data_IF_237170939729
#
_entry.id   IF_237170939729
#
_cell.length_a   1.000
_cell.length_b   1.000
_cell.length_c   1.000
_cell.angle_alpha   90.00
_cell.angle_beta   90.00
_cell.angle_gamma   90.00
#
_symmetry.space_group_name_H-M   'P 1'
#
loop_
_entity.id
_entity.type
_entity.pdbx_description
1 polymer ?
#
# COMPACT_ATOMS: atom_id res chain seq x y z
N UNK A 1 10.19 22.58 17.01
CA UNK A 1 9.20 22.01 15.95
C UNK A 1 9.71 20.01 16.16
N UNK A 2 8.53 19.14 17.19
CA UNK A 2 9.08 17.97 16.62
C UNK A 2 9.11 17.65 14.90
N UNK A 3 10.35 16.37 15.07
CA UNK A 3 10.87 16.27 13.27
C UNK A 3 9.46 15.06 13.48
N UNK A 4 8.68 15.90 12.24
CA UNK A 4 8.06 15.34 11.42
C UNK A 4 8.40 13.97 11.09
N UNK A 5 7.66 12.51 11.48
CA UNK A 5 8.13 11.78 10.99
C UNK A 5 7.34 10.67 10.53
N UNK A 6 6.92 10.98 9.43
CA UNK A 6 6.10 10.01 8.43
C UNK A 6 6.83 8.94 8.22
N UNK A 7 5.53 7.91 7.92
CA UNK A 7 6.01 6.54 7.87
C UNK A 7 5.05 6.22 6.12
N UNK A 8 5.36 4.40 5.52
CA UNK A 8 4.48 4.09 4.66
C UNK A 8 2.85 4.44 4.75
N UNK A 9 2.55 4.88 3.87
CA UNK A 9 1.17 5.32 3.49
C UNK A 9 0.63 6.88 3.88
N UNK A 10 1.43 7.51 4.70
CA UNK A 10 1.71 9.09 5.02
C UNK A 10 1.39 9.76 3.67
N UNK A 11 0.59 10.67 3.48
CA UNK A 11 0.78 11.46 2.03
C UNK A 11 0.96 12.48 2.17
N UNK A 12 2.21 13.43 1.51
CA UNK A 12 2.53 14.78 1.80
C UNK A 12 2.23 15.43 0.37
N UNK A 13 1.71 16.99 0.33
CA UNK A 13 1.02 17.43 -0.39
C UNK A 13 1.87 18.50 -0.85
N UNK A 14 2.41 19.03 -1.92
CA UNK A 14 3.36 19.86 -2.26
C UNK A 14 2.37 21.34 -2.65
N UNK A 15 3.59 22.14 -2.58
CA UNK A 15 2.67 23.67 -2.60
C UNK A 15 1.97 23.99 -3.91
N UNK A 16 2.28 23.10 -5.31
CA UNK A 16 2.19 22.74 -6.14
C UNK A 16 0.74 21.92 -6.37
N UNK A 17 0.33 21.10 -5.17
CA UNK A 17 -0.58 20.40 -5.07
C UNK A 17 -0.46 18.87 -5.59
N UNK A 18 0.63 18.64 -5.98
CA UNK A 18 1.06 17.09 -6.19
C UNK A 18 1.26 16.53 -4.66
N UNK A 19 0.22 15.20 -4.75
CA UNK A 19 -0.10 13.74 -3.80
C UNK A 19 0.91 12.82 -3.92
N UNK A 20 2.12 13.27 -3.22
CA UNK A 20 2.91 11.97 -2.86
C UNK A 20 2.13 11.04 -1.46
N UNK A 21 2.55 9.68 -1.70
CA UNK A 21 2.41 8.77 -1.00
C UNK A 21 3.95 8.31 -0.39
N UNK A 22 4.36 8.44 0.98
CA UNK A 22 5.70 8.02 1.71
C UNK A 22 5.78 6.67 1.35
N UNK A 23 6.94 6.19 0.76
CA UNK A 23 7.04 4.56 0.39
C UNK A 23 8.27 3.90 0.98
N UNK A 24 7.63 3.13 2.18
CA UNK A 24 8.78 2.06 2.84
C UNK A 24 8.72 3.64 4.11
N UNK A 25 9.80 2.88 4.58
CA UNK A 25 10.76 3.40 6.37
C UNK A 25 11.97 4.13 6.21
N UNK A 26 12.53 4.43 4.85
CA UNK A 26 14.17 4.31 4.59
C UNK A 26 14.19 5.46 4.02
N UNK A 27 14.18 6.94 4.53
CA UNK A 27 14.46 7.85 3.91
C UNK A 27 16.00 9.00 3.63
N UNK A 28 16.42 9.42 3.20
CA UNK A 28 17.41 10.42 3.46
C UNK A 28 17.16 11.63 4.03
N UNK A 29 17.95 12.00 5.07
CA UNK A 29 18.09 13.11 5.86
C UNK A 29 16.99 14.17 5.61
N UNK A 30 17.47 14.51 4.35
CA UNK A 30 16.85 15.77 3.62
C UNK A 30 15.28 16.22 3.35
N UNK A 31 14.67 14.41 3.07
CA UNK A 31 13.36 14.43 2.33
C UNK A 31 12.65 12.77 2.68
N UNK A 32 11.79 12.50 2.05
CA UNK A 32 11.24 11.24 1.91
C UNK A 32 10.82 10.97 0.86
N UNK A 33 11.57 9.80 0.63
CA UNK A 33 11.00 8.67 -0.66
C UNK A 33 9.73 8.27 -0.97
N UNK A 34 9.12 8.91 -1.90
CA UNK A 34 7.67 8.74 -2.12
C UNK A 34 7.30 8.25 -3.48
N UNK A 35 5.71 7.70 -3.56
CA UNK A 35 5.47 7.46 -5.56
C UNK A 35 4.34 8.79 -5.17
N UNK A 36 4.38 9.34 -6.59
CA UNK A 36 3.71 10.41 -7.07
C UNK A 36 2.54 9.62 -7.40
N UNK A 37 1.30 9.95 -6.51
CA UNK A 37 -0.20 8.97 -6.75
C UNK A 37 -1.46 10.39 -7.56
N UNK A 38 -0.60 11.41 -7.39
CA UNK A 38 -2.24 12.44 -7.78
C UNK A 38 -1.25 13.63 -8.10
N UNK A 39 -2.09 14.18 -9.29
CA UNK A 39 -1.74 15.85 -9.46
C UNK A 39 -2.88 16.44 -10.30
N UNK A 40 -3.01 17.65 -9.86
CA UNK A 40 -4.20 18.28 -9.99
C UNK A 40 -4.31 18.53 -11.44
N UNK A 41 -5.20 18.81 -12.12
CA UNK A 41 -6.00 18.94 -13.59
C UNK A 41 -5.36 19.63 -14.44
N UNK A 42 -4.84 21.30 -13.64
CA UNK A 42 -3.71 21.76 -14.21
C UNK A 42 -2.39 22.23 -14.48
N UNK A 43 -1.95 20.90 -14.02
CA UNK A 43 -0.44 19.93 -14.12
C UNK A 43 -0.49 19.05 -14.99
N UNK A 44 -1.64 17.60 -14.52
CA UNK A 44 -1.45 17.05 -15.48
C UNK A 44 -2.94 16.44 -15.42
N UNK A 45 -3.13 16.10 -17.25
CA UNK A 45 -4.43 15.13 -17.67
C UNK A 45 -3.96 13.66 -17.65
N UNK A 46 -4.05 12.57 -17.37
CA UNK A 46 -4.33 11.30 -18.07
C UNK A 46 -5.55 10.86 -18.93
N UNK A 47 -5.41 10.50 -19.94
CA UNK A 47 -6.43 9.77 -21.07
C UNK A 47 -6.62 8.26 -20.21
N UNK A 48 -6.61 7.99 -19.44
CA UNK A 48 -7.37 6.79 -18.57
C UNK A 48 -8.22 6.71 -18.07
N UNK A 49 -9.68 6.66 -18.37
CA UNK A 49 -10.79 7.10 -18.28
C UNK A 49 -11.22 7.08 -16.40
N UNK A 50 -10.26 5.75 -16.02
CA UNK A 50 -10.11 5.86 -14.48
C UNK A 50 -9.44 6.78 -13.47
N UNK A 51 -8.53 7.39 -14.14
CA UNK A 51 -7.70 8.35 -13.08
C UNK A 51 -8.90 9.25 -13.08
N UNK A 52 -9.56 9.68 -13.35
CA UNK A 52 -10.64 11.35 -12.93
C UNK A 52 -10.64 11.17 -11.25
N UNK A 53 -10.20 11.95 -10.44
CA UNK A 53 -10.39 12.41 -9.21
C UNK A 53 -11.42 13.68 -8.79
N UNK A 54 -12.14 13.66 -7.72
CA UNK A 54 -12.39 15.30 -7.07
C UNK A 54 -12.96 15.46 -6.10
N UNK A 55 -12.38 16.42 -5.43
CA UNK A 55 -12.67 16.53 -4.07
C UNK A 55 -13.96 17.27 -3.64
N UNK A 56 -14.81 17.65 -5.09
CA UNK A 56 -15.68 18.59 -5.21
C UNK A 56 -15.41 20.19 -5.35
N UNK A 57 -14.60 20.28 -5.19
CA UNK A 57 -13.82 21.62 -5.38
C UNK A 57 -12.79 21.66 -6.58
N UNK A 58 -11.91 20.64 -6.90
CA UNK A 58 -10.92 20.34 -7.61
C UNK A 58 -10.72 18.83 -8.33
N UNK A 59 -10.34 19.31 -9.12
CA UNK A 59 -10.29 17.83 -9.74
C UNK A 59 -8.52 17.34 -10.14
N UNK A 60 -8.40 16.39 -10.21
CA UNK A 60 -7.36 15.37 -10.04
C UNK A 60 -7.20 14.57 -10.93
N UNK A 61 -5.82 13.91 -11.35
CA UNK A 61 -5.99 12.62 -11.97
C UNK A 61 -4.57 11.86 -11.42
N UNK A 62 -5.45 10.85 -10.80
CA UNK A 62 -4.24 9.39 -10.25
C UNK A 62 -3.17 8.87 -11.85
N UNK A 63 -1.92 9.03 -11.18
CA UNK A 63 -0.71 8.39 -11.92
C UNK A 63 -1.10 6.59 -12.07
N UNK A 64 -1.36 6.11 -13.31
CA UNK A 64 -1.08 4.59 -13.52
C UNK A 64 0.20 4.57 -14.39
N UNK A 65 0.73 3.10 -13.57
CA UNK A 65 2.28 2.66 -14.27
C UNK A 65 3.35 3.72 -13.56
N UNK A 66 4.10 4.18 -15.07
CA UNK A 66 4.93 4.50 -14.86
C UNK A 66 5.18 6.08 -14.86
N UNK A 67 3.56 6.31 -15.19
CA UNK A 67 3.73 8.27 -15.64
C UNK A 67 3.65 8.86 -14.21
N UNK A 68 3.44 8.67 -13.33
CA UNK A 68 4.06 9.42 -12.44
C UNK A 68 5.51 10.11 -12.22
N UNK A 69 6.39 8.71 -12.07
CA UNK A 69 7.97 9.07 -12.17
C UNK A 69 8.60 9.87 -13.75
N UNK A 70 7.67 9.63 -15.28
CA UNK A 70 8.13 10.15 -16.14
C UNK A 70 7.46 11.68 -15.93
N UNK A 71 6.58 12.16 -15.62
CA UNK A 71 6.13 13.03 -14.88
C UNK A 71 6.59 14.06 -13.81
N UNK A 72 7.40 13.69 -13.01
CA UNK A 72 8.12 14.27 -11.75
C UNK A 72 9.53 14.48 -12.66
N UNK A 73 10.05 13.60 -13.04
CA UNK A 73 11.68 13.48 -13.85
C UNK A 73 11.17 14.85 -15.37
N UNK A 74 10.20 14.99 -15.67
CA UNK A 74 9.79 16.30 -17.24
C UNK A 74 9.93 17.13 -16.32
N UNK A 75 8.62 17.25 -15.27
CA UNK A 75 8.36 18.87 -14.60
C UNK A 75 8.73 19.31 -13.59
N UNK A 76 8.70 18.29 -13.20
CA UNK A 76 9.16 18.39 -11.45
C UNK A 76 10.70 17.79 -11.03
N UNK A 77 11.92 18.03 -11.33
CA UNK A 77 13.01 17.49 -11.30
C UNK A 77 13.74 17.74 -10.46
N UNK A 78 13.04 18.60 -8.82
CA UNK A 78 13.35 19.16 -7.87
C UNK A 78 12.64 17.70 -7.29
N UNK A 79 11.49 16.86 -7.32
CA UNK A 79 10.93 16.11 -6.38
C UNK A 79 11.74 14.37 -7.13
N UNK A 80 13.09 14.93 -7.35
CA UNK A 80 14.13 13.24 -7.61
C UNK A 80 15.47 13.35 -7.15
N UNK A 81 14.80 13.05 -5.72
CA UNK A 81 15.94 13.10 -4.90
C UNK A 81 17.16 11.93 -4.67
N UNK A 82 18.22 11.93 -4.08
CA UNK A 82 19.35 10.99 -4.33
C UNK A 82 18.89 9.82 -3.35
N UNK A 83 18.74 8.67 -3.64
CA UNK A 83 18.90 7.31 -3.02
C UNK A 83 20.45 7.03 -2.75
N UNK A 84 21.20 7.38 -2.20
CA UNK A 84 22.54 7.59 -1.78
C UNK A 84 23.00 6.15 -2.23
N UNK A 85 22.67 4.63 -1.38
CA UNK A 85 22.75 3.48 -1.41
C UNK A 85 22.74 3.32 -3.05
N UNK A 86 21.92 3.50 -3.45
CA UNK A 86 21.67 3.22 -5.07
C UNK A 86 22.59 4.22 -6.38
N UNK A 87 23.13 5.12 -5.90
CA UNK A 87 23.81 6.41 -6.21
C UNK A 87 22.58 6.61 -8.15
N UNK A 88 21.58 6.94 -7.69
CA UNK A 88 20.20 7.22 -8.45
C UNK A 88 19.41 7.92 -7.92
N UNK A 89 18.68 8.91 -8.55
CA UNK A 89 17.27 9.58 -8.11
C UNK A 89 16.25 9.00 -8.15
N UNK A 90 15.42 9.02 -7.24
CA UNK A 90 14.60 8.58 -7.53
C UNK A 90 13.30 9.62 -6.78
N UNK A 91 11.92 9.32 -6.96
CA UNK A 91 10.84 10.00 -6.40
C UNK A 91 10.90 10.49 -5.15
N UNK A 92 10.50 11.61 -4.88
CA UNK A 92 10.51 11.88 -2.98
C UNK A 92 10.85 13.20 -2.92
N UNK A 93 9.99 13.60 -1.60
CA UNK A 93 9.96 15.10 -1.32
C UNK A 93 10.91 15.52 -0.76
N UNK A 94 11.57 17.21 -0.58
CA UNK A 94 12.54 17.53 -0.17
C UNK A 94 11.69 18.30 1.93
N UNK A 95 12.29 17.82 2.62
CA UNK A 95 11.55 18.54 3.70
C UNK A 95 10.77 20.21 3.82
N UNK A 96 11.23 21.04 3.19
CA UNK A 96 11.14 22.18 2.88
C UNK A 96 9.78 22.18 1.46
N UNK A 97 9.94 21.20 0.66
CA UNK A 97 8.50 21.39 -0.02
C UNK A 97 7.44 20.71 0.17
N UNK A 98 7.62 20.58 1.77
CA UNK A 98 6.46 20.07 2.35
C UNK A 98 5.08 21.18 2.25
N UNK A 99 4.18 20.43 1.96
CA UNK A 99 2.91 22.26 1.89
C UNK A 99 2.28 21.68 2.97
N UNK A 100 1.24 20.28 2.92
CA UNK A 100 0.67 19.55 3.73
C UNK A 100 0.89 18.02 4.19
N UNK A 101 0.38 17.87 5.32
CA UNK A 101 1.06 16.18 5.11
C UNK A 101 -0.70 15.93 5.44
N UNK A 102 -0.96 14.72 5.22
CA UNK A 102 -2.42 13.82 5.63
C UNK A 102 -1.97 12.15 6.11
N UNK A 103 -2.63 12.57 7.59
CA UNK A 103 -2.13 11.18 7.81
C UNK A 103 -3.22 10.24 7.64
N UNK A 104 -3.38 9.09 7.22
CA UNK A 104 -4.17 7.52 7.99
C UNK A 104 -5.26 7.78 9.01
N UNK A 105 -4.54 7.72 10.15
CA UNK A 105 -5.17 7.67 11.49
C UNK A 105 -6.06 8.87 11.51
N UNK A 106 -5.29 10.08 11.09
CA UNK A 106 -6.14 11.44 11.27
C UNK A 106 -7.95 11.70 10.50
N UNK A 107 -7.17 11.12 8.97
CA UNK A 107 -8.26 11.01 7.78
C UNK A 107 -9.73 9.76 8.60
N UNK A 108 -8.84 8.99 9.09
CA UNK A 108 -10.19 7.79 9.28
C UNK A 108 -11.02 8.39 11.11
N UNK A 109 -10.29 9.01 11.49
CA UNK A 109 -10.91 10.00 12.77
C UNK A 109 -12.07 10.99 12.47
N UNK A 110 -11.23 11.75 11.28
CA UNK A 110 -12.66 12.99 10.74
C UNK A 110 -13.57 11.87 10.27
N UNK A 111 -13.67 10.56 9.59
CA UNK A 111 -14.69 9.97 8.73
C UNK A 111 -15.70 9.10 9.80
N UNK A 112 -14.71 9.33 11.35
CA UNK A 112 -15.90 8.47 12.31
C UNK A 112 -16.42 9.57 13.02
N UNK A 113 -16.00 10.50 13.63
CA UNK A 113 -16.58 11.63 14.16
C UNK A 113 -17.66 12.61 13.52
N UNK A 114 -17.97 12.62 11.99
CA UNK A 114 -19.12 12.94 11.36
C UNK A 114 -20.17 12.06 10.90
N UNK A 115 -21.54 12.39 10.99
CA UNK A 115 -22.31 11.58 10.02
C UNK A 115 -22.03 10.82 9.26
N UNK A 116 -22.64 9.84 8.88
CA UNK A 116 -22.21 9.29 7.39
C UNK A 116 -22.95 10.05 6.38
N UNK A 117 -21.84 10.45 5.40
CA UNK A 117 -22.62 11.23 4.54
C UNK A 117 -23.08 10.72 3.24
N UNK A 118 -22.85 9.85 3.23
CA UNK A 118 -22.69 8.65 2.50
C UNK A 118 -23.06 7.17 2.35
N UNK A 119 -23.42 6.09 1.60
CA UNK A 119 -23.57 4.93 1.53
C UNK A 119 -22.21 4.20 1.49
N UNK A 120 -20.93 4.72 1.57
CA UNK A 120 -19.41 4.41 1.20
C UNK A 120 -18.91 4.30 2.62
N UNK A 121 -19.39 5.34 3.18
CA UNK A 121 -18.75 5.58 4.94
C UNK A 121 -19.43 4.71 5.73
N UNK A 122 -21.03 4.75 5.45
CA UNK A 122 -21.59 3.96 6.22
C UNK A 122 -21.53 2.53 6.34
N UNK A 123 -20.97 2.03 5.51
CA UNK A 123 -20.28 0.15 4.86
C UNK A 123 -18.95 0.65 5.70
N UNK A 124 -17.93 1.18 5.37
CA UNK A 124 -16.61 1.20 6.08
C UNK A 124 -17.04 1.49 7.32
N UNK A 125 -17.69 2.10 8.03
CA UNK A 125 -18.25 2.12 9.67
C UNK A 125 -18.69 0.85 9.88
N UNK A 126 -19.32 0.29 9.42
CA UNK A 126 -19.65 -1.05 9.52
C UNK A 126 -18.51 -1.92 9.17
N UNK A 127 -17.39 -1.96 8.39
CA UNK A 127 -16.72 -3.07 8.15
C UNK A 127 -15.68 -3.04 9.42
N UNK A 128 -15.30 -1.68 9.93
CA UNK A 128 -14.71 -1.03 10.92
C UNK A 128 -15.24 -2.00 12.28
N UNK A 129 -16.22 -1.81 12.35
CA UNK A 129 -17.62 -1.89 13.75
C UNK A 129 -17.09 -3.84 13.43
N UNK A 130 -17.11 -3.97 12.73
CA UNK A 130 -17.22 -5.72 12.74
C UNK A 130 -16.06 -6.33 13.46
N UNK A 131 -14.74 -5.28 12.54
CA UNK A 131 -13.52 -5.94 12.92
C UNK A 131 -13.04 -5.63 14.11
N UNK A 132 -13.42 -4.32 14.59
CA UNK A 132 -13.12 -3.93 15.88
C UNK A 132 -13.84 -4.67 17.11
N UNK A 133 -14.91 -5.10 16.88
CA UNK A 133 -15.89 -5.80 18.04
C UNK A 133 -15.08 -7.12 18.02
N UNK A 134 -14.54 -7.79 16.73
CA UNK A 134 -14.04 -9.42 16.42
C UNK A 134 -12.88 -9.19 17.06
N UNK A 135 -12.11 -8.48 17.29
CA UNK A 135 -10.57 -8.47 17.19
C UNK A 135 -10.21 -7.96 18.33
N UNK A 136 -11.30 -6.73 19.43
CA UNK A 136 -10.86 -5.79 20.51
C UNK A 136 -10.23 -4.95 20.09
N UNK A 137 -9.43 -4.72 18.64
CA UNK A 137 -8.76 -3.77 18.80
C UNK A 137 -8.89 -2.17 18.58
N UNK A 138 -8.68 -1.35 19.22
CA UNK A 138 -8.29 0.30 19.05
C UNK A 138 -8.47 0.70 18.10
N UNK A 139 -9.44 1.32 17.26
CA UNK A 139 -9.89 2.36 16.35
C UNK A 139 -8.29 3.56 16.06
N UNK A 140 -7.54 3.33 16.73
CA UNK A 140 -6.10 3.97 16.56
C UNK A 140 -4.99 3.31 16.08
N UNK A 141 -5.58 1.82 15.96
CA UNK A 141 -4.56 1.03 15.45
C UNK A 141 -4.78 0.35 14.05
N UNK A 142 -6.02 1.70 13.83
CA UNK A 142 -6.66 1.80 12.02
C UNK A 142 -6.17 3.33 11.53
N UNK A 143 -6.42 3.31 9.92
CA UNK A 143 -6.21 4.19 9.16
C UNK A 143 -7.43 4.07 8.05
N UNK A 144 -7.03 5.17 7.08
CA UNK A 144 -7.62 5.09 5.67
C UNK A 144 -6.86 5.82 4.53
N UNK A 145 -6.13 4.85 3.61
CA UNK A 145 -5.45 5.07 2.16
C UNK A 145 -6.46 5.70 1.29
N UNK A 146 -5.68 5.72 0.07
CA UNK A 146 -6.26 5.90 -1.43
C UNK A 146 -7.25 6.68 -1.07
N UNK A 147 -8.43 6.20 -1.84
CA UNK A 147 -9.56 7.66 -2.37
C UNK A 147 -10.18 8.17 -1.11
N UNK A 148 -10.47 7.29 0.37
CA UNK A 148 -10.79 7.77 1.37
C UNK A 148 -9.95 8.66 2.27
N UNK A 149 -8.70 8.69 2.15
CA UNK A 149 -7.33 9.70 2.93
C UNK A 149 -7.54 10.54 2.15
N UNK A 150 -8.11 10.92 1.01
CA UNK A 150 -7.75 12.33 0.07
C UNK A 150 -9.36 12.70 -0.23
N UNK A 151 -10.35 12.16 0.19
CA UNK A 151 -11.84 12.86 -0.25
C UNK A 151 -12.49 12.74 -1.31
N UNK A 152 -11.41 12.00 -2.06
CA UNK A 152 -12.01 11.56 -3.59
C UNK A 152 -12.62 10.51 -3.83
N UNK A 153 -12.97 9.74 -2.94
CA UNK A 153 -13.74 8.51 -3.53
C UNK A 153 -15.37 8.91 -3.78
N UNK A 154 -16.02 7.71 -4.24
CA UNK A 154 -16.91 7.84 -5.03
C UNK A 154 -18.12 6.83 -4.57
N UNK A 155 -19.28 7.53 -3.89
CA UNK A 155 -19.77 6.54 -2.80
C UNK A 155 -20.55 5.27 -3.87
N UNK A 156 -20.85 5.43 -4.64
CA UNK A 156 -21.17 4.01 -5.82
C UNK A 156 -20.07 2.77 -6.11
N UNK A 157 -18.86 3.43 -6.15
CA UNK A 157 -17.54 3.05 -6.98
C UNK A 157 -16.28 2.66 -6.14
N UNK A 158 -15.79 3.02 -5.08
CA UNK A 158 -15.01 3.33 -4.59
C UNK A 158 -15.06 2.14 -3.99
N UNK A 159 -14.11 1.60 -3.58
CA UNK A 159 -13.61 0.44 -2.07
C UNK A 159 -13.55 1.28 -0.94
N UNK A 160 -13.23 0.28 -0.06
CA UNK A 160 -12.88 0.28 1.50
C UNK A 160 -11.72 -0.12 1.70
N UNK A 161 -10.70 1.27 1.85
CA UNK A 161 -9.15 1.19 1.87
C UNK A 161 -8.65 1.36 3.23
N UNK A 162 -8.59 0.32 3.72
CA UNK A 162 -7.61 0.55 5.14
C UNK A 162 -6.70 0.55 5.64
N UNK A 163 -6.23 0.65 6.61
CA UNK A 163 -4.46 0.83 7.37
C UNK A 163 -5.09 -0.53 8.60
N UNK A 164 -4.34 -1.43 8.94
CA UNK A 164 -3.78 -1.72 10.29
C UNK A 164 -2.57 -1.34 10.09
N UNK A 165 -2.63 -0.80 11.82
CA UNK A 165 -1.04 -0.33 12.20
C UNK A 165 -0.46 -1.74 13.28
N UNK A 166 0.76 -2.35 12.93
CA UNK A 166 1.12 -3.38 13.96
C UNK A 166 0.65 -4.53 13.69
N UNK A 167 1.98 -5.14 13.67
CA UNK A 167 2.48 -6.95 13.57
C UNK A 167 1.50 -7.34 13.96
N UNK A 168 1.22 -7.55 15.28
CA UNK A 168 -0.03 -8.38 16.11
C UNK A 168 -1.10 -7.94 15.90
N UNK A 169 -1.50 -6.88 15.12
CA UNK A 169 -3.16 -6.01 15.14
C UNK A 169 -3.04 -6.44 13.06
N UNK A 170 -2.10 -6.96 12.73
CA UNK A 170 -2.26 -7.60 11.77
C UNK A 170 -2.86 -9.35 11.83
N UNK A 171 -1.83 -9.92 12.36
CA UNK A 171 -1.82 -10.86 12.49
C UNK A 171 -3.46 -11.27 13.54
N UNK A 172 -4.20 -10.39 14.52
CA UNK A 172 -5.34 -10.43 14.79
C UNK A 172 -6.83 -10.02 13.61
N UNK A 173 -6.15 -9.26 12.78
CA UNK A 173 -7.25 -9.33 11.96
C UNK A 173 -6.95 -10.27 11.22
N UNK A 174 -5.58 -10.76 10.35
CA UNK A 174 -6.29 -11.78 9.55
C UNK A 174 -6.71 -13.51 10.08
N UNK A 175 -7.07 -13.82 11.64
CA UNK A 175 -7.50 -14.86 12.03
C UNK A 175 -9.08 -14.23 12.12
N UNK A 176 -9.22 -13.12 12.28
CA UNK A 176 -10.74 -12.65 12.16
C UNK A 176 -11.29 -12.43 10.89
N UNK A 177 -10.38 -12.40 9.90
CA UNK A 177 -10.84 -12.13 8.41
C UNK A 177 -11.13 -13.44 8.22
N UNK A 178 -10.35 -14.62 8.21
CA UNK A 178 -10.47 -16.04 8.11
C UNK A 178 -11.94 -16.90 8.70
N UNK A 179 -12.14 -16.40 10.12
CA UNK A 179 -13.29 -16.48 10.45
C UNK A 179 -14.53 -15.94 9.59
N UNK A 180 -14.38 -14.38 9.72
CA UNK A 180 -15.32 -13.99 8.79
C UNK A 180 -15.60 -14.35 7.40
N UNK A 181 -15.02 -15.01 7.13
CA UNK A 181 -14.87 -14.79 5.05
C UNK A 181 -15.63 -16.47 5.78
N UNK A 182 -15.50 -17.62 7.09
CA UNK A 182 -15.79 -18.60 6.70
C UNK A 182 -17.91 -19.02 6.83
N UNK A 183 -17.98 -17.36 7.56
CA UNK A 183 -19.10 -17.56 8.25
C UNK A 183 -19.94 -16.53 6.60
N UNK A 184 -20.80 -17.45 5.86
CA UNK A 184 -21.96 -17.14 5.52
C UNK A 184 -22.63 -16.13 5.49
N UNK A 185 -23.21 -15.66 6.79
CA UNK A 185 -23.53 -14.60 7.46
C UNK A 185 -23.43 -13.34 7.99
N UNK A 186 -22.04 -13.21 7.91
CA UNK A 186 -20.79 -12.26 7.96
C UNK A 186 -21.24 -10.90 7.34
N UNK A 187 -21.31 -11.62 6.40
CA UNK A 187 -21.38 -10.58 4.72
C UNK A 187 -19.74 -10.19 4.31
N UNK A 188 -19.30 -11.08 4.68
CA UNK A 188 -17.75 -11.40 4.43
C UNK A 188 -17.20 -12.00 3.23
N UNK A 189 -16.10 -11.94 2.36
CA UNK A 189 -15.84 -12.87 1.78
C UNK A 189 -14.33 -12.66 1.27
N UNK A 190 -13.71 -13.69 0.77
CA UNK A 190 -12.65 -13.35 0.69
C UNK A 190 -12.43 -13.12 -1.25
N UNK A 191 -11.15 -12.09 -1.56
CA UNK A 191 -11.70 -11.53 -2.97
C UNK A 191 -11.34 -12.60 -3.96
N UNK A 192 -10.10 -13.09 -3.49
CA UNK A 192 -9.45 -14.37 -4.60
C UNK A 192 -10.08 -15.24 -3.79
N UNK A 193 -11.10 -16.00 -3.87
CA UNK A 193 -11.52 -17.42 -2.79
C UNK A 193 -11.86 -17.99 -4.89
N UNK A 194 -11.58 -17.19 -6.28
CA UNK A 194 -11.97 -17.51 -7.44
C UNK A 194 -11.20 -16.85 -8.15
N UNK A 195 -10.80 -17.13 -9.45
CA UNK A 195 -10.30 -16.25 -10.40
C UNK A 195 -10.68 -15.19 -10.74
N UNK A 196 -12.13 -15.15 -10.51
CA UNK A 196 -12.89 -13.93 -11.30
C UNK A 196 -11.64 -12.23 -10.79
N UNK A 197 -11.30 -12.03 -10.24
CA UNK A 197 -10.39 -10.75 -9.97
C UNK A 197 -9.50 -10.58 -11.16
N UNK A 198 -8.75 -11.96 -11.64
CA UNK A 198 -7.89 -11.67 -12.73
C UNK A 198 -8.33 -12.09 -14.08
N UNK A 199 -9.67 -12.50 -13.77
CA UNK A 199 -10.64 -12.80 -14.91
C UNK A 199 -10.63 -11.69 -16.35
N UNK A 200 -9.99 -11.46 -17.22
CA UNK A 200 -9.93 -10.18 -18.24
C UNK A 200 -8.72 -9.78 -18.10
N UNK A 201 -7.89 -9.47 -17.07
CA UNK A 201 -7.29 -8.43 -16.86
C UNK A 201 -6.07 -8.84 -17.74
N UNK A 202 -5.37 -7.99 -18.43
CA UNK A 202 -3.35 -8.21 -19.15
C UNK A 202 -2.78 -9.35 -18.18
N UNK A 203 -2.23 -10.30 -18.83
CA UNK A 203 -1.17 -10.75 -17.77
C UNK A 203 0.43 -10.62 -18.14
N UNK A 204 0.59 -9.76 -17.17
CA UNK A 204 2.33 -9.29 -17.47
C UNK A 204 2.99 -10.31 -16.82
N UNK A 205 2.47 -11.20 -15.79
CA UNK A 205 3.61 -11.80 -15.67
C UNK A 205 4.43 -12.75 -15.91
N UNK A 206 5.70 -13.27 -15.92
CA UNK A 206 6.02 -14.47 -17.05
C UNK A 206 6.58 -15.96 -16.29
N UNK A 207 6.57 -16.29 -15.07
CA UNK A 207 6.93 -16.84 -14.16
C UNK A 207 6.01 -17.05 -13.64
N UNK A 208 4.75 -16.53 -13.49
CA UNK A 208 3.58 -16.50 -12.02
C UNK A 208 2.25 -16.44 -13.13
N UNK A 209 1.55 -17.90 -12.77
CA UNK A 209 0.53 -17.92 -13.77
C UNK A 209 -0.34 -17.66 -12.71
N UNK A 210 -1.47 -17.71 -13.39
CA UNK A 210 -3.10 -16.85 -12.77
C UNK A 210 -3.79 -17.23 -11.48
N UNK A 211 -3.26 -19.01 -11.45
CA UNK A 211 -4.24 -20.04 -10.15
C UNK A 211 -3.43 -19.21 -9.07
N UNK A 212 -1.72 -19.47 -9.66
CA UNK A 212 -0.51 -19.26 -8.60
C UNK A 212 -0.70 -18.23 -7.93
N UNK A 213 -0.75 -17.03 -8.94
CA UNK A 213 -1.03 -15.50 -7.91
C UNK A 213 -2.45 -15.77 -7.29
N UNK A 214 -3.66 -15.88 -7.44
CA UNK A 214 -4.53 -16.27 -6.55
C UNK A 214 -4.54 -17.05 -5.31
N UNK A 215 -3.90 -18.29 -5.69
CA UNK A 215 -3.32 -18.97 -4.41
C UNK A 215 -2.67 -18.13 -3.55
N UNK A 216 -1.29 -17.27 -3.90
CA UNK A 216 -1.13 -16.19 -2.79
C UNK A 216 -1.53 -14.84 -2.82
N UNK A 217 -2.70 -14.69 -3.73
CA UNK A 217 -3.52 -13.31 -2.88
C UNK A 217 -4.16 -14.02 -2.11
N UNK A 218 -5.11 -14.96 -1.91
CA UNK A 218 -6.11 -15.43 -1.51
C UNK A 218 -5.27 -16.04 0.25
N UNK A 219 -4.42 -16.51 0.21
CA UNK A 219 -3.80 -16.89 1.72
C UNK A 219 -3.44 -15.43 2.35
N UNK A 220 -3.43 -14.40 2.03
CA UNK A 220 -2.90 -13.25 2.38
C UNK A 220 -3.94 -12.62 3.53
N UNK A 221 -5.13 -13.37 3.00
CA UNK A 221 -6.69 -12.85 3.93
C UNK A 221 -6.85 -11.22 4.17
N UNK A 222 -6.16 -10.29 4.13
CA UNK A 222 -6.41 -8.61 3.74
C UNK A 222 -7.33 -8.23 2.89
N UNK A 223 -7.14 -9.00 1.74
CA UNK A 223 -8.26 -8.95 0.47
C UNK A 223 -9.55 -9.29 0.64
N UNK A 224 -10.47 -8.91 0.96
CA UNK A 224 -11.65 -8.91 0.82
C UNK A 224 -12.95 -8.45 0.19
N UNK A 225 -14.06 -8.94 0.28
CA UNK A 225 -15.15 -8.68 -0.52
C UNK A 225 -16.49 -7.91 0.71
N UNK A 226 -17.15 -7.03 0.68
CA UNK A 226 -17.73 -7.09 2.23
C UNK A 226 -19.60 -6.55 0.94
N UNK A 227 -20.87 -7.31 1.32
CA UNK A 227 -21.84 -7.24 1.00
C UNK A 227 -22.94 -6.04 2.10
N UNK A 228 -22.74 -5.21 1.24
CA UNK A 228 -23.64 -4.38 2.26
C UNK A 228 -25.06 -4.31 1.86
N UNK A 229 -25.79 -5.04 2.53
CA UNK A 229 -26.82 -5.20 2.54
C UNK A 229 -27.92 -3.75 2.03
N UNK A 230 -27.74 -2.89 3.35
CA UNK A 230 -28.68 -1.64 2.73
C UNK A 230 -27.88 -0.89 1.66
N UNK A 231 -27.01 -0.98 1.11
CA UNK A 231 -26.98 0.16 -0.17
C UNK A 231 -27.07 -1.17 -1.21
N UNK A 232 -27.34 -2.28 -1.13
CA UNK A 232 -27.31 -3.32 -1.90
C UNK A 232 -25.93 -4.00 -2.90
N UNK A 233 -24.87 -3.45 -2.44
CA UNK A 233 -23.60 -2.83 -2.77
C UNK A 233 -22.60 -4.53 -2.28
N UNK A 234 -21.50 -4.82 -3.48
CA UNK A 234 -20.77 -5.53 -2.63
C UNK A 234 -19.44 -4.56 -3.19
N UNK A 235 -18.68 -4.74 -1.79
CA UNK A 235 -17.63 -3.54 -2.01
C UNK A 235 -16.35 -4.34 -1.90
N UNK A 236 -15.24 -3.66 -2.13
CA UNK A 236 -13.62 -4.31 -1.83
C UNK A 236 -13.69 -3.69 -0.57
N UNK A 237 -12.67 -5.19 0.53
CA UNK A 237 -12.32 -4.13 1.48
C UNK A 237 -10.85 -4.94 1.65
N UNK A 238 -9.84 -3.79 1.79
CA UNK A 238 -8.24 -3.95 2.22
C UNK A 238 -7.75 -3.84 3.18
N UNK A 239 -7.01 -4.45 3.97
CA UNK A 239 -6.06 -4.13 5.28
C UNK A 239 -5.18 -3.90 5.26
N UNK A 240 -4.55 -3.14 4.67
CA UNK A 240 -3.16 -2.37 4.37
C UNK A 240 -2.17 -2.87 5.84
N UNK A 241 -1.41 -3.35 5.42
CA UNK A 241 -0.14 -3.31 6.89
C UNK A 241 0.27 -2.41 6.84
N UNK A 242 0.47 -1.75 7.53
CA UNK A 242 1.65 -0.39 8.23
C UNK A 242 3.10 -0.28 9.42
N UNK A 243 3.69 -0.13 9.56
CA UNK A 243 4.69 -0.60 10.58
C UNK A 243 3.81 0.46 11.91
N UNK A 244 3.68 0.06 12.56
CA UNK A 244 3.34 0.44 14.16
C UNK A 244 4.21 1.43 14.58
N UNK A 245 4.46 2.95 14.98
CA UNK A 245 5.31 4.04 15.21
C UNK A 245 7.04 2.80 16.38
N UNK A 246 5.98 2.30 17.06
CA UNK A 246 7.40 1.60 18.05
C UNK A 246 7.68 0.33 16.95
N UNK A 247 7.26 0.00 15.99
CA UNK A 247 8.45 -1.16 14.94
C UNK A 247 9.18 -0.22 14.09
N UNK A 248 8.82 0.61 13.49
CA UNK A 248 10.19 1.45 12.51
C UNK A 248 11.34 1.74 13.66
N UNK A 249 12.52 0.58 13.90
CA UNK A 249 13.43 1.23 14.32
C UNK A 249 14.17 1.85 13.43
N UNK A 250 14.71 2.95 13.64
CA UNK A 250 16.07 3.94 12.64
C UNK A 250 16.50 2.89 12.02
N UNK A 251 16.05 2.69 10.96
CA UNK A 251 16.88 2.37 9.54
C UNK A 251 18.04 3.13 8.98
N UNK A 252 18.54 4.00 9.57
CA UNK A 252 19.55 4.56 9.32
C UNK A 252 20.64 4.08 9.58
N UNK A 253 21.09 3.44 8.04
CA UNK A 253 22.51 3.31 7.94
C UNK A 253 22.99 1.76 7.76
N UNK A 254 22.24 0.68 7.90
CA UNK A 254 23.17 -0.14 7.13
C UNK A 254 23.47 -0.81 5.49
N UNK A 255 22.79 0.01 4.98
CA UNK A 255 23.08 -0.27 3.29
C UNK A 255 24.11 0.88 2.98
N UNK A 256 24.75 0.68 2.64
CA UNK A 256 26.30 2.17 2.40
C UNK A 256 25.82 2.09 0.70
N UNK A 257 25.70 1.05 0.15
CA UNK A 257 25.94 0.84 -1.38
C UNK A 257 25.28 -0.58 -2.12
N UNK A 258 24.42 -0.40 -3.23
CA UNK A 258 23.84 -1.11 -3.63
C UNK A 258 24.30 -1.22 -5.16
N UNK A 259 25.33 -2.59 -5.92
CA UNK A 259 25.58 -2.44 -7.07
C UNK A 259 24.95 -3.86 -7.92
N UNK A 260 24.57 -3.71 -8.82
CA UNK A 260 23.78 -4.73 -9.77
C UNK A 260 24.83 -5.75 -9.66
N UNK A 261 24.74 -6.96 -10.13
CA UNK A 261 25.40 -8.41 -10.16
C UNK A 261 25.27 -9.33 -11.28
N UNK A 262 23.96 -8.78 -11.70
CA UNK A 262 23.34 -9.51 -12.71
C UNK A 262 21.52 -10.64 -11.83
N UNK A 263 21.61 -10.90 -13.25
CA UNK A 263 20.24 -11.78 -12.94
C UNK A 263 20.40 -13.43 -12.13
N UNK A 264 20.07 -13.86 -11.36
CA UNK A 264 20.38 -15.02 -11.05
C UNK A 264 18.91 -15.95 -11.26
N UNK A 265 18.87 -17.05 -11.08
CA UNK A 265 17.43 -17.96 -10.88
C UNK A 265 17.30 -18.94 -9.59
N UNK A 266 16.83 -18.95 -8.73
CA UNK A 266 17.17 -19.64 -7.89
C UNK A 266 15.91 -20.37 -6.89
N UNK A 267 16.23 -21.38 -6.14
CA UNK A 267 15.18 -22.04 -5.24
C UNK A 267 15.90 -21.47 -3.72
N UNK A 268 15.16 -20.86 -3.00
CA UNK A 268 15.33 -20.55 -2.04
C UNK A 268 14.44 -20.73 -0.99
N UNK A 269 15.15 -21.33 0.45
CA UNK A 269 14.44 -21.55 1.70
C UNK A 269 14.03 -20.19 2.41
N UNK A 270 12.87 -19.78 2.61
CA UNK A 270 12.49 -18.45 3.45
C UNK A 270 12.50 -18.99 4.91
N UNK A 271 13.55 -18.61 5.94
CA UNK A 271 14.23 -18.30 7.36
C UNK A 271 12.96 -17.56 8.41
N UNK A 272 12.63 -16.27 7.56
CA UNK A 272 12.08 -15.53 7.92
C UNK A 272 11.37 -14.71 7.42
N UNK A 273 9.97 -14.70 7.80
CA UNK A 273 9.24 -13.21 6.56
C UNK A 273 8.28 -12.51 7.63
N UNK A 274 9.07 -12.08 8.43
CA UNK A 274 8.14 -10.87 9.57
C UNK A 274 8.31 -9.66 9.18
N UNK A 275 9.40 -9.49 8.39
CA UNK A 275 8.84 -8.08 7.21
C UNK A 275 8.31 -7.87 5.77
N UNK A 276 8.21 -9.36 5.20
CA UNK A 276 6.94 -9.78 4.35
C UNK A 276 5.42 -8.55 3.93
N UNK A 277 5.23 -8.26 5.04
CA UNK A 277 4.02 -7.62 5.17
C UNK A 277 4.01 -6.12 4.75
N UNK A 278 5.14 -5.70 4.66
CA UNK A 278 5.17 -4.32 4.26
C UNK A 278 5.96 -3.87 3.10
N UNK A 279 6.20 -2.18 3.11
CA UNK A 279 6.78 -1.71 2.02
C UNK A 279 8.27 -1.37 2.16
N UNK A 280 9.46 -1.93 1.74
CA UNK A 280 9.25 -2.85 0.90
C UNK A 280 9.09 -4.48 1.53
N UNK A 281 8.82 -5.25 1.18
CA UNK A 281 8.76 -6.69 1.62
C UNK A 281 10.19 -7.48 1.34
N UNK A 282 10.35 -7.66 2.95
CA UNK A 282 11.52 -8.23 2.92
C UNK A 282 11.40 -9.59 4.19
N UNK A 283 12.06 -10.88 3.04
CA UNK A 283 12.53 -12.38 3.55
C UNK A 283 13.42 -12.25 3.51
N UNK A 284 13.68 -12.95 4.85
CA UNK A 284 15.04 -13.47 5.13
C UNK A 284 15.00 -15.05 4.82
N UNK A 285 16.14 -15.47 3.74
CA UNK A 285 16.55 -16.47 3.29
C UNK A 285 17.91 -17.27 2.99
N UNK A 286 17.77 -18.54 2.87
CA UNK A 286 18.92 -19.23 2.13
C UNK A 286 18.80 -20.32 1.38
N UNK A 287 19.74 -19.88 0.56
CA UNK A 287 19.75 -20.68 -1.23
C UNK A 287 19.95 -22.42 -0.86
N UNK A 288 18.76 -22.87 -1.43
CA UNK A 288 19.13 -24.43 -1.71
C UNK A 288 19.87 -24.82 -2.93
N UNK A 289 19.62 -24.28 -3.96
CA UNK A 289 20.03 -24.20 -5.43
C UNK A 289 20.00 -22.88 -6.18
N UNK A 290 20.87 -22.60 -6.91
CA UNK A 290 21.06 -21.78 -7.94
C UNK A 290 20.64 -22.41 -9.37
N UNK A 291 19.70 -21.77 -9.69
CA UNK A 291 19.55 -22.88 -11.05
C UNK A 291 20.07 -22.33 -12.56
N UNK A 292 20.06 -20.96 -12.42
CA UNK A 292 20.44 -20.31 -13.38
C UNK A 292 21.04 -18.61 -12.99
N UNK A 293 22.32 -18.80 -13.57
CA UNK A 293 23.09 -17.31 -13.14
C UNK A 293 24.51 -17.69 -12.29
N UNK A 294 25.50 -16.53 -11.76
CA UNK A 294 26.03 -16.58 -11.18
C UNK A 294 25.89 -17.48 -10.01
N UNK A 295 26.91 -18.25 -9.30
CA UNK A 295 26.95 -18.86 -7.64
C UNK A 295 27.42 -17.77 -7.12
N UNK A 296 25.99 -17.94 -5.76
CA UNK A 296 26.42 -16.42 -4.78
C UNK A 296 26.40 -17.56 -3.46
N UNK A 297 27.27 -17.37 -2.35
CA UNK A 297 27.60 -18.09 -1.38
C UNK A 297 26.54 -17.15 -0.43
N UNK A 298 26.25 -15.97 -0.20
CA UNK A 298 25.65 -15.83 1.16
C UNK A 298 24.42 -14.95 0.25
N UNK A 299 23.62 -15.22 -0.22
CA UNK A 299 22.13 -14.75 -0.25
C UNK A 299 21.77 -15.13 1.00
N UNK A 300 21.68 -13.78 1.58
CA UNK A 300 20.78 -13.69 3.21
C UNK A 300 19.47 -12.88 2.94
N UNK A 301 18.86 -12.22 1.94
CA UNK A 301 17.54 -11.69 1.54
C UNK A 301 16.91 -11.31 0.70
N UNK A 302 15.73 -11.85 -0.01
CA UNK A 302 14.70 -10.70 -0.53
C UNK A 302 14.26 -9.81 -0.24
N UNK A 303 14.09 -8.30 -1.21
CA UNK A 303 13.45 -7.73 -1.19
C UNK A 303 12.85 -6.64 -2.09
N UNK A 304 11.53 -6.67 -2.02
CA UNK A 304 10.88 -6.47 -2.76
C UNK A 304 9.82 -5.35 -2.78
N UNK A 305 9.82 -4.50 -4.08
CA UNK A 305 8.80 -3.03 -3.73
C UNK A 305 7.65 -3.28 -4.51
N UNK A 306 7.18 -4.49 -4.82
CA UNK A 306 6.33 -4.82 -5.78
C UNK A 306 4.79 -5.47 -4.53
N UNK A 307 4.19 -4.57 -4.55
CA UNK A 307 2.78 -5.14 -3.11
C UNK A 307 2.10 -6.30 -3.37
N UNK A 308 2.27 -7.14 -4.79
CA UNK A 308 1.63 -8.00 -5.09
C UNK A 308 2.41 -9.30 -4.67
N UNK A 309 3.80 -9.06 -4.60
CA UNK A 309 4.70 -10.01 -3.94
C UNK A 309 4.64 -10.34 -2.39
N UNK A 310 3.97 -8.94 -1.33
CA UNK A 310 3.92 -9.33 0.16
C UNK A 310 3.49 -10.49 0.53
N UNK A 311 4.03 -11.09 1.64
CA UNK A 311 3.27 -11.91 1.92
C UNK A 311 3.10 -13.36 1.51
N UNK A 312 4.61 -13.61 0.72
CA UNK A 312 4.15 -14.63 0.09
C UNK A 312 5.03 -15.82 0.47
N UNK A 313 5.64 -15.62 1.69
CA UNK A 313 6.16 -17.02 2.16
C UNK A 313 5.26 -18.28 2.79
#
# INVERSE_FOLDING_TARGET
MASLRLRDRDAIITREGLIFRVFGYTHPPEGYICDLEYAPAELFQSKNPKAFRTDGKRVFYKFYEDEGWHFVKKKFPQHMILHKPLGKKVVGVHKGDIAEVRLPEQALKRLLEAEPKDELIKAMQKVLEATVHATGLSLENFGVFGSLLHGFYHPKFSDIDLIVYGRENLEKIRQTLEELYSDKSSGFSNEFADTSPVKGKLWRYKNLNREEFVWHQRRKLIYGVFRDEASGRTIKVEFEPVKSRSEIKGEDGETEKITWMGWIKALLRVKDDLEAPYMPSIYQVEPLQIVEGRRIGNLERVVSYLEEFRMQA
#
